data_IF_178595401045
#
_entry.id   IF_178595401045
#
_cell.length_a   1.000
_cell.length_b   1.000
_cell.length_c   1.000
_cell.angle_alpha   90.00
_cell.angle_beta   90.00
_cell.angle_gamma   90.00
#
_symmetry.space_group_name_H-M   'P 1'
#
loop_
_entity.id
_entity.type
_entity.pdbx_description
1 polymer ?
#
# COMPACT_ATOMS: atom_id res chain seq x y z
N UNK A 1 38.94 -3.93 -8.71
CA UNK A 1 38.37 -4.01 -10.19
C UNK A 1 38.18 -5.43 -10.87
N UNK A 2 36.61 -5.43 -10.88
CA UNK A 2 35.58 -4.71 -11.84
C UNK A 2 34.18 -4.98 -11.41
N UNK A 3 33.66 -3.94 -11.58
CA UNK A 3 32.13 -3.70 -11.56
C UNK A 3 31.06 -4.65 -11.97
N UNK A 4 29.85 -4.98 -10.66
CA UNK A 4 29.32 -5.60 -11.28
C UNK A 4 28.02 -4.53 -10.63
N UNK A 5 27.73 -3.05 -11.71
CA UNK A 5 26.93 -2.26 -11.90
C UNK A 5 25.85 -2.67 -13.11
N UNK A 6 24.96 -3.51 -12.65
CA UNK A 6 23.59 -3.73 -13.14
C UNK A 6 22.57 -4.69 -12.71
N UNK A 7 21.50 -3.81 -12.64
CA UNK A 7 20.13 -4.46 -12.71
C UNK A 7 18.79 -3.89 -11.69
N UNK A 8 19.24 -2.36 -11.44
CA UNK A 8 17.88 -1.72 -10.64
C UNK A 8 17.23 -1.51 -10.90
N UNK A 9 16.58 -1.31 -12.72
CA UNK A 9 16.12 -0.37 -13.68
C UNK A 9 14.86 -1.40 -14.12
N UNK A 10 14.92 -2.94 -13.57
CA UNK A 10 13.99 -3.71 -14.55
C UNK A 10 12.43 -4.53 -13.87
N UNK A 11 12.40 -4.14 -12.31
CA UNK A 11 11.57 -4.41 -11.48
C UNK A 11 10.33 -3.73 -11.56
N UNK A 12 10.74 -2.85 -12.08
CA UNK A 12 9.62 -1.49 -11.77
C UNK A 12 8.71 -1.65 -12.76
N UNK A 13 9.06 -2.16 -13.74
CA UNK A 13 8.17 -2.21 -15.12
C UNK A 13 7.29 -3.56 -14.99
N UNK A 14 5.73 -3.51 -15.47
CA UNK A 14 5.36 -5.19 -15.53
C UNK A 14 5.05 -4.81 -16.53
N UNK A 15 5.90 -6.51 -17.68
CA UNK A 15 5.50 -6.49 -18.93
C UNK A 15 4.26 -7.29 -19.43
N UNK A 16 3.21 -6.65 -19.08
CA UNK A 16 1.38 -7.00 -18.91
C UNK A 16 0.64 -6.18 -19.67
N UNK A 17 0.63 -6.64 -21.28
CA UNK A 17 -0.53 -5.55 -22.04
C UNK A 17 -1.93 -5.53 -21.22
N UNK A 18 -2.35 -4.19 -20.46
CA UNK A 18 -3.51 -4.05 -19.89
C UNK A 18 -4.21 -2.89 -20.25
N UNK A 19 -5.40 -3.07 -20.16
CA UNK A 19 -6.90 -1.80 -20.13
C UNK A 19 -6.16 -1.32 -18.25
N UNK A 20 -5.99 -0.36 -18.07
CA UNK A 20 -6.51 0.20 -16.37
C UNK A 20 -7.51 1.13 -17.10
N UNK A 21 -8.48 0.82 -15.93
CA UNK A 21 -10.18 1.39 -16.32
C UNK A 21 -10.22 2.44 -14.72
N UNK A 22 -10.84 3.76 -15.38
CA UNK A 22 -10.71 4.66 -14.52
C UNK A 22 -11.74 4.57 -13.08
N UNK A 23 -11.91 4.77 -12.57
CA UNK A 23 -13.60 5.01 -11.51
C UNK A 23 -13.05 7.07 -11.52
N UNK A 24 -14.70 7.14 -11.26
CA UNK A 24 -14.83 8.79 -11.73
C UNK A 24 -13.66 9.48 -11.16
N UNK A 25 -13.11 9.63 -9.73
CA UNK A 25 -12.81 10.33 -9.29
C UNK A 25 -10.82 9.94 -10.11
N UNK A 26 -10.60 8.87 -10.46
CA UNK A 26 -9.66 8.97 -11.66
C UNK A 26 -9.57 9.49 -12.17
N UNK A 27 -10.48 9.55 -13.27
CA UNK A 27 -11.15 10.15 -14.99
C UNK A 27 -10.75 11.73 -14.27
N UNK A 28 -11.33 12.15 -13.00
CA UNK A 28 -11.44 13.88 -13.40
C UNK A 28 -10.14 14.17 -12.70
N UNK A 29 -9.13 13.12 -11.63
CA UNK A 29 -7.71 13.45 -11.39
C UNK A 29 -6.80 13.53 -12.88
N UNK A 30 -7.09 12.29 -13.56
CA UNK A 30 -5.86 12.13 -14.72
C UNK A 30 -6.56 13.36 -15.97
N UNK A 31 -7.48 13.69 -16.18
CA UNK A 31 -8.15 14.78 -16.95
C UNK A 31 -7.73 16.15 -16.42
N UNK A 32 -7.74 16.44 -15.51
CA UNK A 32 -7.01 17.70 -15.31
C UNK A 32 -5.52 17.72 -15.05
N UNK A 33 -4.70 17.09 -15.27
CA UNK A 33 -3.43 16.36 -14.99
C UNK A 33 -2.98 16.42 -16.84
N UNK A 34 -4.19 16.35 -17.64
CA UNK A 34 -4.10 16.77 -19.66
C UNK A 34 -3.59 15.10 -19.67
N UNK A 35 -4.12 14.00 -19.17
CA UNK A 35 -3.16 12.87 -19.44
C UNK A 35 -4.55 12.55 -20.71
N UNK A 36 -3.78 12.01 -21.94
CA UNK A 36 -5.09 11.55 -22.86
C UNK A 36 -5.67 10.25 -22.16
N UNK A 37 -7.28 10.21 -22.20
CA UNK A 37 -7.73 9.05 -21.78
C UNK A 37 -8.35 8.82 -22.91
N UNK A 38 -8.86 7.21 -23.13
CA UNK A 38 -9.28 6.84 -24.20
C UNK A 38 -10.50 5.79 -23.87
N UNK A 39 -11.58 5.34 -24.58
CA UNK A 39 -12.01 4.35 -24.35
C UNK A 39 -11.15 2.83 -24.79
N UNK A 40 -11.56 2.43 -23.34
CA UNK A 40 -10.90 0.88 -23.09
C UNK A 40 -11.37 -0.17 -22.97
N UNK A 41 -11.08 -1.51 -23.22
CA UNK A 41 -12.17 -2.64 -22.74
C UNK A 41 -11.57 -3.07 -21.55
N UNK A 42 -12.61 -3.48 -21.09
CA UNK A 42 -12.81 -4.21 -19.49
C UNK A 42 -14.09 -5.09 -19.53
N UNK A 43 -14.04 -5.67 -18.21
CA UNK A 43 -15.26 -6.16 -18.48
C UNK A 43 -16.27 -6.13 -18.61
N UNK A 44 -17.07 -6.61 -19.43
CA UNK A 44 -17.99 -6.61 -20.64
C UNK A 44 -18.22 -5.85 -22.21
N UNK A 45 -18.63 -5.83 -22.86
CA UNK A 45 -19.23 -5.18 -24.06
C UNK A 45 -19.32 -3.51 -24.55
N UNK A 46 -19.19 -3.05 -23.60
CA UNK A 46 -18.75 -1.17 -23.41
C UNK A 46 -17.69 -0.81 -22.73
N UNK A 47 -17.01 -0.42 -23.76
CA UNK A 47 -15.47 0.30 -23.29
C UNK A 47 -15.67 1.57 -22.12
N UNK A 48 -14.68 1.44 -20.86
CA UNK A 48 -14.98 2.41 -20.52
C UNK A 48 -13.77 3.52 -20.35
N UNK A 49 -13.76 4.54 -19.74
CA UNK A 49 -12.71 5.50 -19.84
C UNK A 49 -11.50 5.04 -18.81
N UNK A 50 -10.25 5.41 -19.44
CA UNK A 50 -9.43 4.30 -18.90
C UNK A 50 -8.17 4.86 -19.54
N UNK A 51 -6.61 4.14 -19.20
CA UNK A 51 -5.58 4.37 -19.70
C UNK A 51 -5.54 2.47 -20.20
N UNK A 52 -4.62 2.93 -21.47
CA UNK A 52 -4.39 1.56 -22.93
C UNK A 52 -2.72 1.49 -21.97
N UNK A 53 -2.19 0.33 -21.59
CA UNK A 53 -1.12 0.12 -21.28
C UNK A 53 -0.05 -1.57 -22.39
N UNK A 54 -0.14 -0.82 -23.27
CA UNK A 54 0.17 -2.06 -24.53
C UNK A 54 1.73 -2.75 -24.39
N UNK A 55 2.13 -1.78 -23.53
CA UNK A 55 3.89 -2.77 -23.54
C UNK A 55 3.74 -2.83 -21.80
N UNK A 56 2.88 -2.41 -21.25
CA UNK A 56 3.20 -2.85 -19.65
C UNK A 56 2.87 -1.72 -18.98
N UNK A 57 3.10 -1.38 -17.87
CA UNK A 57 2.52 -0.56 -16.81
C UNK A 57 4.01 -0.53 -15.70
N UNK A 58 4.33 1.10 -15.41
CA UNK A 58 4.81 1.22 -14.04
C UNK A 58 4.04 0.83 -12.76
N UNK A 59 4.50 -0.29 -12.27
CA UNK A 59 4.09 -0.93 -10.55
C UNK A 59 3.77 0.32 -9.88
N UNK A 60 4.73 1.18 -9.51
CA UNK A 60 4.48 2.36 -8.66
C UNK A 60 3.29 3.47 -9.01
N UNK A 61 3.57 3.50 -9.95
CA UNK A 61 2.08 3.98 -10.80
C UNK A 61 0.84 3.77 -10.41
N UNK A 62 0.81 2.15 -10.99
CA UNK A 62 -0.61 1.94 -10.43
C UNK A 62 -0.99 1.51 -8.84
N UNK A 63 0.42 0.84 -8.29
CA UNK A 63 0.49 1.18 -6.79
C UNK A 63 -0.50 2.26 -6.66
N UNK A 64 0.19 3.81 -6.58
CA UNK A 64 -0.40 4.70 -6.25
C UNK A 64 -1.81 5.33 -6.91
N UNK A 65 -2.08 4.62 -8.06
CA UNK A 65 -3.73 5.11 -8.31
C UNK A 65 -4.43 3.93 -7.70
N UNK A 66 -4.34 3.12 -7.62
CA UNK A 66 -5.16 1.61 -6.58
C UNK A 66 -5.34 2.35 -5.31
N UNK A 67 -4.24 3.18 -4.38
CA UNK A 67 -4.03 3.77 -3.17
C UNK A 67 -5.09 4.35 -2.91
N UNK A 68 -5.41 5.20 -4.18
CA UNK A 68 -6.12 6.54 -4.36
C UNK A 68 -7.84 6.58 -4.68
N UNK A 69 -7.80 4.87 -5.05
CA UNK A 69 -9.14 5.05 -5.41
C UNK A 69 -9.22 4.88 -6.81
N UNK A 70 -8.28 5.27 -7.70
CA UNK A 70 -8.50 5.92 -9.32
C UNK A 70 -8.52 4.64 -9.95
N UNK A 71 -8.16 3.90 -9.69
CA UNK A 71 -8.59 2.14 -10.45
C UNK A 71 -9.35 1.76 -10.29
N UNK A 72 -11.10 1.36 -11.28
CA UNK A 72 -11.91 0.28 -11.16
C UNK A 72 -11.04 -1.09 -11.22
N UNK A 73 -10.57 -1.09 -12.43
CA UNK A 73 -10.49 -2.65 -13.13
C UNK A 73 -9.06 -2.45 -13.68
N UNK A 74 -8.21 -3.59 -13.38
CA UNK A 74 -6.71 -4.19 -14.72
C UNK A 74 -7.48 -4.61 -15.24
N UNK A 75 -7.65 -4.70 -16.31
CA UNK A 75 -8.13 -5.52 -17.65
C UNK A 75 -7.22 -6.33 -18.33
N UNK A 76 -6.88 -7.28 -18.55
CA UNK A 76 -5.78 -8.16 -19.53
C UNK A 76 -6.91 -9.15 -20.34
N UNK A 77 -6.02 -9.41 -21.82
CA UNK A 77 -6.65 -9.94 -22.81
C UNK A 77 -6.49 -10.50 -23.33
N UNK A 78 -5.67 -12.00 -23.28
CA UNK A 78 -4.28 -12.61 -23.68
C UNK A 78 -5.24 -14.02 -24.77
N UNK A 79 -4.45 -14.60 -25.68
CA UNK A 79 -4.94 -15.65 -26.20
C UNK A 79 -4.01 -16.96 -25.04
N UNK A 80 -2.68 -16.72 -24.46
CA UNK A 80 -2.14 -17.35 -23.86
C UNK A 80 -1.72 -16.14 -22.63
N UNK A 81 -2.27 -16.51 -20.93
CA UNK A 81 -1.71 -15.91 -20.19
C UNK A 81 -0.94 -16.32 -18.99
N UNK A 82 -0.88 -18.08 -19.15
CA UNK A 82 -0.39 -18.90 -18.43
C UNK A 82 1.63 -18.15 -18.57
N UNK A 83 1.95 -18.18 -19.94
CA UNK A 83 3.23 -17.56 -20.31
C UNK A 83 3.56 -16.02 -19.78
N UNK A 84 2.30 -15.52 -19.17
CA UNK A 84 2.51 -14.10 -18.01
C UNK A 84 2.11 -14.45 -16.91
N UNK A 85 2.46 -15.65 -16.35
CA UNK A 85 2.37 -16.19 -14.78
C UNK A 85 3.18 -14.86 -13.73
N UNK A 86 4.13 -14.66 -14.18
CA UNK A 86 4.90 -14.16 -13.13
C UNK A 86 4.53 -12.75 -13.16
N UNK A 87 3.96 -12.02 -14.23
CA UNK A 87 3.67 -10.85 -14.06
C UNK A 87 2.54 -10.61 -13.36
N UNK A 88 1.50 -11.51 -14.03
CA UNK A 88 -0.36 -11.70 -13.32
C UNK A 88 0.00 -11.61 -11.72
N UNK A 89 1.00 -12.42 -11.37
CA UNK A 89 1.44 -12.22 -9.77
C UNK A 89 1.50 -11.14 -9.24
N UNK A 90 2.73 -10.78 -9.55
CA UNK A 90 3.40 -9.37 -9.03
C UNK A 90 2.39 -8.39 -9.61
N UNK A 91 0.96 -8.20 -10.36
CA UNK A 91 0.46 -7.21 -10.39
C UNK A 91 -0.64 -7.22 -9.39
N UNK A 92 -1.16 -8.93 -8.75
CA UNK A 92 -2.03 -8.91 -7.95
C UNK A 92 -1.47 -8.93 -6.39
N UNK A 93 -0.07 -9.19 -6.30
CA UNK A 93 0.86 -8.75 -5.14
C UNK A 93 0.85 -6.74 -4.87
N UNK A 94 1.20 -6.20 -6.06
CA UNK A 94 0.84 -4.96 -6.26
C UNK A 94 -0.20 -4.28 -5.95
N UNK A 95 -1.15 -4.76 -6.21
CA UNK A 95 -2.74 -4.52 -5.88
C UNK A 95 -3.23 -4.58 -4.05
N UNK A 96 -2.79 -6.00 -3.36
CA UNK A 96 -2.78 -6.65 -2.48
C UNK A 96 -2.22 -5.54 -1.50
N UNK A 97 -1.04 -5.16 -1.76
CA UNK A 97 0.45 -4.13 -1.10
C UNK A 97 -0.57 -2.78 -1.16
N UNK A 98 -1.15 -2.13 -2.20
CA UNK A 98 -1.54 -0.80 -1.92
C UNK A 98 -3.04 -0.81 -1.31
N UNK A 99 -3.77 -1.58 -1.16
CA UNK A 99 -4.76 -1.92 -0.22
C UNK A 99 -4.89 -1.78 1.47
N UNK A 100 -3.21 -2.97 1.50
CA UNK A 100 -2.84 -2.80 3.05
C UNK A 100 -2.37 -1.61 3.41
N UNK A 101 -1.94 -0.88 2.29
CA UNK A 101 -1.36 0.65 2.57
C UNK A 101 -2.04 1.30 3.08
N UNK A 102 -3.26 1.26 2.02
CA UNK A 102 -4.63 2.68 2.32
C UNK A 102 -5.31 1.92 3.35
N UNK A 103 -5.32 1.43 3.69
CA UNK A 103 -6.27 0.82 5.18
C UNK A 103 -5.28 1.17 6.36
N UNK A 104 -3.98 1.02 6.01
CA UNK A 104 -3.24 0.77 7.33
C UNK A 104 -3.25 2.32 8.46
N UNK A 105 -3.34 3.63 7.46
CA UNK A 105 -3.17 4.80 7.91
C UNK A 105 -4.51 5.27 8.70
N UNK A 106 -5.87 4.33 8.67
CA UNK A 106 -7.05 5.10 9.54
C UNK A 106 -6.86 3.75 10.49
N UNK A 107 -6.67 2.91 10.07
CA UNK A 107 -6.75 1.52 11.23
C UNK A 107 -5.83 2.52 12.00
N UNK A 108 -4.36 2.87 11.93
CA UNK A 108 -3.47 3.26 13.07
C UNK A 108 -4.26 4.86 13.79
N UNK A 109 -4.81 5.56 12.99
CA UNK A 109 -5.92 6.26 13.26
C UNK A 109 -7.36 6.26 14.81
N UNK A 110 -7.83 5.39 13.85
CA UNK A 110 -8.89 4.80 15.12
C UNK A 110 -8.39 4.74 16.39
N UNK A 111 -7.36 3.96 16.85
CA UNK A 111 -6.29 3.20 18.15
C UNK A 111 -5.98 4.68 18.40
N UNK A 112 -5.28 5.24 17.80
CA UNK A 112 -5.12 6.38 18.57
C UNK A 112 -6.12 7.47 19.28
N UNK A 113 -6.89 8.15 18.54
CA UNK A 113 -8.45 8.32 18.68
C UNK A 113 -9.16 7.67 20.19
N UNK A 114 -9.23 6.71 19.82
CA UNK A 114 -9.83 5.74 21.16
C UNK A 114 -8.69 5.88 22.54
N UNK A 115 -7.85 6.20 22.12
CA UNK A 115 -6.69 5.90 23.56
C UNK A 115 -7.24 7.16 24.31
N UNK A 116 -7.08 6.84 25.85
CA UNK A 116 -7.53 7.75 26.89
C UNK A 116 -6.37 9.27 27.19
N UNK A 117 -5.46 9.06 26.22
CA UNK A 117 -4.36 10.58 26.08
C UNK A 117 -5.04 11.38 25.49
N UNK A 118 -5.74 10.66 24.03
CA UNK A 118 -6.38 11.73 23.26
C UNK A 118 -7.87 12.59 23.79
N UNK A 119 -8.60 11.52 24.81
CA UNK A 119 -9.50 11.94 25.05
C UNK A 119 -9.47 13.07 26.58
N UNK A 120 -7.97 12.76 26.70
CA UNK A 120 -7.53 13.59 27.77
C UNK A 120 -6.91 15.04 27.12
N UNK A 121 -6.50 14.71 25.54
CA UNK A 121 -6.05 16.59 25.31
C UNK A 121 -7.29 16.90 24.37
N UNK A 122 -8.17 16.56 24.19
CA UNK A 122 -9.58 16.99 23.62
C UNK A 122 -10.40 17.56 25.26
N UNK A 123 -10.22 17.03 25.94
CA UNK A 123 -10.89 17.50 27.21
C UNK A 123 -9.98 19.30 27.40
N UNK A 124 -8.93 19.02 27.53
CA UNK A 124 -8.05 20.01 27.68
C UNK A 124 -7.81 21.37 26.57
N UNK A 125 -8.46 20.69 25.24
CA UNK A 125 -8.32 21.69 24.45
C UNK A 125 -9.59 21.42 23.69
N UNK A 126 -10.49 21.90 24.07
CA UNK A 126 -11.88 21.41 23.92
C UNK A 126 -12.09 22.63 22.49
N UNK A 127 -11.60 23.35 22.30
CA UNK A 127 -11.51 24.18 20.80
C UNK A 127 -10.31 23.53 19.33
N UNK A 128 -9.38 22.66 19.80
CA UNK A 128 -8.85 21.72 19.01
C UNK A 128 -8.83 20.43 19.37
N UNK A 129 -10.39 19.93 19.35
CA UNK A 129 -10.19 18.42 19.43
C UNK A 129 -10.14 17.67 18.63
N UNK A 130 -9.20 16.75 18.54
CA UNK A 130 -9.48 15.77 17.57
C UNK A 130 -10.27 14.33 17.76
N UNK A 131 -11.12 14.39 16.84
CA UNK A 131 -12.13 13.73 16.84
C UNK A 131 -11.80 12.76 15.65
N UNK A 132 -11.20 13.35 14.46
CA UNK A 132 -11.08 12.82 13.04
C UNK A 132 -9.38 12.93 12.78
N UNK A 133 -8.49 12.09 12.71
CA UNK A 133 -7.43 12.48 11.84
C UNK A 133 -7.27 13.69 10.59
N UNK A 134 -8.32 13.24 10.12
CA UNK A 134 -8.63 14.18 8.46
C UNK A 134 -8.50 15.67 9.09
N UNK A 135 -9.08 16.18 9.98
CA UNK A 135 -8.86 17.75 10.51
C UNK A 135 -7.98 18.20 10.48
N UNK A 136 -6.88 17.55 11.00
CA UNK A 136 -5.27 17.84 10.85
C UNK A 136 -5.18 18.28 10.02
N UNK A 137 -4.62 19.74 9.21
CA UNK A 137 -4.09 20.30 8.11
C UNK A 137 -2.81 19.25 7.78
N UNK A 138 -3.07 18.78 6.21
CA UNK A 138 -1.90 18.04 5.93
C UNK A 138 -0.62 19.14 6.10
N UNK A 139 -0.45 20.17 5.71
CA UNK A 139 0.63 21.27 5.36
C UNK A 139 1.25 20.66 7.05
N UNK A 140 0.56 21.24 8.11
CA UNK A 140 1.10 21.56 9.26
C UNK A 140 1.46 20.21 9.76
N UNK A 141 0.70 18.62 9.20
CA UNK A 141 1.49 17.54 9.80
C UNK A 141 3.00 17.39 8.85
N UNK A 142 3.17 17.75 7.42
CA UNK A 142 4.06 17.34 7.16
C UNK A 142 5.19 18.47 7.73
N UNK A 143 5.12 19.89 7.54
CA UNK A 143 6.01 20.76 8.21
C UNK A 143 6.42 20.11 9.33
N UNK A 144 5.98 19.92 10.43
CA UNK A 144 6.00 18.75 11.81
C UNK A 144 6.89 17.80 11.47
N UNK A 145 7.00 16.85 10.87
CA UNK A 145 7.35 15.19 10.20
C UNK A 145 9.11 16.26 10.00
N UNK A 146 8.93 17.38 8.91
CA UNK A 146 10.10 18.19 8.26
C UNK A 146 11.13 18.71 9.47
N UNK A 147 10.23 19.48 9.93
CA UNK A 147 10.95 19.94 11.18
C UNK A 147 11.54 19.22 12.23
N UNK A 148 10.95 18.11 13.06
CA UNK A 148 11.71 17.34 13.59
C UNK A 148 11.83 15.89 13.33
N UNK A 149 12.63 16.43 11.91
CA UNK A 149 13.07 14.78 11.19
C UNK A 149 13.88 13.95 12.77
N UNK A 150 14.82 14.15 13.09
CA UNK A 150 15.59 13.09 13.88
C UNK A 150 14.95 12.54 14.89
N UNK A 151 13.79 13.39 15.47
CA UNK A 151 12.75 12.43 16.27
C UNK A 151 11.90 11.41 15.67
N UNK A 152 11.61 11.97 14.63
CA UNK A 152 10.81 11.03 13.75
C UNK A 152 11.86 9.90 13.18
N UNK A 153 12.94 10.13 12.73
CA UNK A 153 13.89 8.96 12.76
C UNK A 153 14.28 7.95 13.83
N UNK A 154 14.11 8.35 14.85
CA UNK A 154 14.49 7.85 16.21
C UNK A 154 12.73 7.12 16.59
N UNK A 155 11.83 7.64 16.71
CA UNK A 155 10.29 6.68 16.45
C UNK A 155 10.28 5.66 15.67
N UNK A 156 10.84 6.09 14.68
CA UNK A 156 10.83 4.72 13.06
C UNK A 156 11.92 4.01 13.49
N UNK A 157 13.03 3.91 14.01
CA UNK A 157 13.55 2.83 14.44
C UNK A 157 13.37 2.02 15.68
N UNK A 158 13.06 3.04 16.60
CA UNK A 158 12.38 2.42 17.98
C UNK A 158 10.80 1.01 17.57
N UNK A 159 10.08 1.84 16.45
CA UNK A 159 9.18 1.23 16.38
C UNK A 159 10.01 -0.20 15.02
N UNK A 160 11.01 0.14 14.67
CA UNK A 160 11.41 -1.23 13.99
C UNK A 160 11.91 -2.42 14.45
N UNK A 161 12.54 -1.72 15.93
CA UNK A 161 13.33 -2.92 16.44
C UNK A 161 12.05 -3.12 17.24
N UNK A 162 11.29 -3.00 17.65
CA UNK A 162 9.96 -3.91 18.48
C UNK A 162 9.02 -4.49 16.98
N UNK A 163 9.11 -4.49 15.98
CA UNK A 163 8.54 -5.37 15.05
C UNK A 163 9.61 -6.50 14.78
N UNK A 164 10.85 -6.07 14.61
CA UNK A 164 12.18 -6.84 14.42
C UNK A 164 12.16 -8.15 15.65
N UNK A 165 12.32 -7.70 16.51
CA UNK A 165 12.31 -8.21 17.83
C UNK A 165 10.66 -9.53 17.63
N UNK A 166 9.67 -8.70 17.28
CA UNK A 166 8.68 -9.54 17.36
C UNK A 166 8.95 -10.58 16.39
N UNK A 167 9.17 -10.29 14.92
CA UNK A 167 9.64 -11.48 14.12
C UNK A 167 10.82 -12.25 14.42
N UNK A 168 11.76 -11.47 15.17
CA UNK A 168 12.50 -13.02 15.26
C UNK A 168 12.34 -14.43 17.00
N UNK A 169 10.99 -13.57 17.20
CA UNK A 169 10.33 -14.75 18.14
C UNK A 169 9.37 -15.49 17.21
N UNK A 170 9.08 -15.48 16.31
CA UNK A 170 8.43 -16.35 15.14
C UNK A 170 8.74 -17.29 14.94
N UNK A 171 8.15 -18.52 14.46
CA UNK A 171 8.84 -19.82 13.78
C UNK A 171 8.75 -19.86 12.35
N UNK A 172 8.77 -18.47 11.88
CA UNK A 172 8.73 -18.20 10.23
C UNK A 172 10.31 -18.34 9.20
N UNK A 173 10.30 -18.93 8.11
CA UNK A 173 11.19 -19.29 7.44
C UNK A 173 12.46 -17.32 7.28
N UNK A 174 13.33 -17.91 7.73
CA UNK A 174 14.44 -16.33 7.42
C UNK A 174 13.97 -15.07 6.20
N UNK A 175 13.54 -15.94 4.95
CA UNK A 175 13.65 -15.59 4.12
C UNK A 175 12.37 -14.91 4.33
N UNK A 176 11.36 -15.37 4.69
CA UNK A 176 9.72 -14.87 5.60
C UNK A 176 10.18 -13.64 6.39
N UNK A 177 10.86 -13.23 7.17
CA UNK A 177 11.39 -12.42 8.38
C UNK A 177 11.85 -11.24 7.19
N UNK A 178 13.18 -11.71 6.14
CA UNK A 178 13.53 -10.71 5.65
C UNK A 178 13.01 -10.07 4.73
N UNK A 179 11.86 -10.53 4.03
CA UNK A 179 10.58 -9.79 3.07
C UNK A 179 9.52 -9.26 3.91
N UNK A 180 9.22 -9.17 5.00
CA UNK A 180 8.45 -8.55 6.38
C UNK A 180 9.12 -7.31 6.59
N UNK A 181 10.66 -7.08 7.01
CA UNK A 181 11.78 -6.59 7.11
C UNK A 181 11.69 -5.62 5.59
N UNK A 182 11.65 -5.91 5.09
CA UNK A 182 11.52 -4.89 3.90
C UNK A 182 10.63 -4.11 3.95
N UNK A 183 9.21 -4.82 3.73
CA UNK A 183 8.35 -3.77 3.43
C UNK A 183 7.72 -3.56 4.83
N UNK A 184 8.49 -3.09 5.82
CA UNK A 184 8.10 -2.40 6.63
C UNK A 184 8.71 -0.91 6.61
N UNK A 185 9.62 -0.99 6.02
CA UNK A 185 10.26 0.40 5.39
C UNK A 185 9.75 0.96 4.54
N UNK A 186 8.59 0.38 3.56
CA UNK A 186 7.37 0.62 2.80
C UNK A 186 6.18 1.49 4.06
N UNK A 187 5.86 0.00 4.65
CA UNK A 187 4.68 0.91 5.47
C UNK A 187 4.66 1.69 6.37
N UNK A 188 5.99 1.49 6.59
CA UNK A 188 5.79 3.11 8.00
C UNK A 188 5.99 4.58 6.81
N UNK A 189 6.30 4.48 5.69
CA UNK A 189 6.85 5.32 4.69
C UNK A 189 5.40 5.88 3.98
N UNK A 190 4.65 5.03 3.80
CA UNK A 190 3.38 5.25 3.31
C UNK A 190 2.25 5.73 4.49
N UNK A 191 2.39 5.91 6.15
CA UNK A 191 1.98 6.00 6.84
C UNK A 191 1.83 7.54 6.60
N UNK A 192 0.37 8.11 6.76
CA UNK A 192 -0.05 9.33 6.45
C UNK A 192 0.37 10.72 7.96
N UNK A 193 1.73 11.37 7.24
CA UNK A 193 2.16 12.21 7.84
C UNK A 193 1.26 12.95 9.31
N UNK A 194 0.00 13.01 8.45
CA UNK A 194 -1.04 13.03 10.04
C UNK A 194 -1.29 12.18 11.46
N UNK A 195 -1.05 11.15 10.70
CA UNK A 195 -1.05 10.02 11.79
C UNK A 195 0.26 10.13 12.94
N UNK A 196 1.13 10.43 11.70
CA UNK A 196 2.68 11.17 12.64
C UNK A 196 2.57 11.77 13.73
N UNK A 197 1.84 13.11 12.99
CA UNK A 197 1.21 14.19 13.97
C UNK A 197 1.04 14.15 15.30
N UNK A 198 -0.80 12.67 14.77
CA UNK A 198 -1.09 12.70 16.32
C UNK A 198 -0.31 11.62 16.81
N UNK A 199 0.63 10.76 16.77
CA UNK A 199 1.34 9.89 17.14
C UNK A 199 2.71 11.12 18.33
N UNK A 200 2.98 11.72 17.65
CA UNK A 200 4.01 13.16 18.20
C UNK A 200 2.95 13.78 19.55
N UNK A 201 2.09 13.79 19.70
CA UNK A 201 0.80 14.39 20.61
C UNK A 201 1.07 13.26 21.29
N UNK A 202 1.00 11.79 21.05
CA UNK A 202 1.23 10.69 22.25
C UNK A 202 2.18 10.86 22.82
N UNK A 203 3.40 10.73 22.15
CA UNK A 203 4.67 10.55 22.32
C UNK A 203 5.10 11.00 23.29
N UNK A 204 4.51 12.38 23.35
CA UNK A 204 5.00 13.42 24.41
C UNK A 204 4.15 12.81 25.78
N UNK A 205 3.72 12.00 25.91
CA UNK A 205 2.68 11.60 26.86
C UNK A 205 3.37 10.72 28.18
N UNK A 206 3.11 10.20 29.06
CA UNK A 206 3.43 8.72 29.73
C UNK A 206 2.95 7.48 29.45
N UNK A 207 1.80 7.39 28.30
CA UNK A 207 1.81 6.59 27.77
C UNK A 207 2.29 5.95 26.30
N UNK A 208 3.67 6.83 26.03
CA UNK A 208 3.87 6.04 24.96
C UNK A 208 4.70 5.26 24.95
N UNK A 209 4.94 4.32 25.88
CA UNK A 209 5.04 3.11 25.55
C UNK A 209 4.64 1.91 25.24
N UNK A 210 3.16 2.06 25.40
CA UNK A 210 2.10 1.38 25.57
C UNK A 210 1.13 1.80 24.18
N UNK A 211 1.85 2.85 23.70
CA UNK A 211 1.20 3.69 22.19
C UNK A 211 1.89 3.03 21.55
N UNK A 212 3.52 2.94 21.67
CA UNK A 212 4.42 2.76 20.74
C UNK A 212 4.57 0.48 20.26
N UNK A 213 4.07 0.15 21.39
CA UNK A 213 3.96 -1.17 21.25
C UNK A 213 2.26 -1.56 20.19
N UNK A 214 1.25 -0.48 20.56
CA UNK A 214 0.40 -0.65 19.85
C UNK A 214 0.42 -0.54 18.21
N UNK A 215 1.03 0.34 18.18
CA UNK A 215 1.70 0.61 16.65
C UNK A 215 2.64 -0.14 16.15
N UNK A 216 3.65 -0.74 16.75
CA UNK A 216 4.15 -1.82 16.80
C UNK A 216 2.91 -3.13 16.07
N UNK A 217 2.65 -2.95 17.10
CA UNK A 217 2.08 -4.27 17.04
C UNK A 217 0.75 -4.52 15.56
N UNK A 218 -0.05 -2.93 15.77
CA UNK A 218 -0.93 -2.99 14.25
C UNK A 218 -0.12 -3.20 13.12
N UNK A 219 1.07 -2.43 12.95
CA UNK A 219 2.21 -2.88 11.65
C UNK A 219 2.38 -4.37 11.72
N UNK A 220 2.69 -5.10 12.65
CA UNK A 220 3.31 -6.26 12.76
C UNK A 220 1.78 -7.30 12.18
N UNK A 221 0.65 -6.64 12.62
CA UNK A 221 -0.28 -7.77 11.75
C UNK A 221 -0.94 -7.39 10.12
N UNK A 222 -0.19 -5.92 10.11
CA UNK A 222 -0.51 -5.48 8.52
C UNK A 222 0.82 -5.79 7.62
N UNK A 223 1.95 -6.19 8.45
CA UNK A 223 3.12 -7.52 8.15
C UNK A 223 2.28 -8.88 7.49
N UNK A 224 1.95 -9.11 8.57
CA UNK A 224 1.53 -10.48 8.19
C UNK A 224 0.15 -10.99 7.27
N UNK A 225 -0.59 -10.11 7.21
CA UNK A 225 -1.32 -9.91 5.84
C UNK A 225 -1.13 -9.59 4.68
N UNK A 226 0.43 -9.52 4.48
CA UNK A 226 0.72 -9.55 3.11
C UNK A 226 0.95 -10.92 2.46
N UNK A 227 0.93 -11.47 3.30
CA UNK A 227 0.70 -13.28 3.08
C UNK A 227 -0.84 -13.70 2.20
N UNK A 228 -1.56 -12.74 2.41
CA UNK A 228 -3.21 -12.60 1.52
C UNK A 228 -2.64 -12.59 0.39
N UNK A 229 -1.11 -11.62 -0.06
CA UNK A 229 -1.46 -11.63 -1.96
C UNK A 229 -0.70 -12.84 -2.21
N UNK A 230 -0.21 -13.78 -1.57
CA UNK A 230 0.65 -14.83 -2.00
C UNK A 230 -0.48 -15.98 -2.44
N UNK A 231 -1.53 -16.07 -1.34
CA UNK A 231 -2.60 -16.82 -1.62
C UNK A 231 -3.61 -16.61 -2.48
N UNK A 232 -3.83 -15.33 -2.38
CA UNK A 232 -4.40 -14.82 -3.68
C UNK A 232 -4.10 -15.02 -4.83
N UNK A 233 -2.80 -14.81 -5.07
CA UNK A 233 -1.53 -15.14 -6.45
C UNK A 233 -1.72 -16.98 -6.49
N UNK A 234 -1.87 -17.68 -6.15
CA UNK A 234 -2.61 -18.66 -5.93
C UNK A 234 -3.38 -19.10 -6.40
N UNK A 235 -4.72 -18.37 -5.87
CA UNK A 235 -5.79 -18.72 -5.70
C UNK A 235 -6.08 -18.32 -7.61
N UNK A 236 -5.92 -17.02 -8.09
CA UNK A 236 -5.92 -16.40 -9.19
C UNK A 236 -5.17 -17.34 -10.29
N UNK A 237 -3.85 -17.69 -10.24
CA UNK A 237 -3.56 -18.78 -10.96
C UNK A 237 -4.06 -19.72 -11.19
N UNK A 238 -4.52 -20.60 -10.26
CA UNK A 238 -5.46 -21.50 -10.54
C UNK A 238 -6.94 -21.26 -11.69
N UNK A 239 -7.46 -19.97 -11.44
CA UNK A 239 -8.29 -19.57 -12.18
C UNK A 239 -8.09 -19.39 -13.44
N UNK A 240 -6.91 -18.84 -13.76
CA UNK A 240 -6.62 -18.70 -15.14
C UNK A 240 -6.09 -20.01 -15.33
N UNK A 241 -5.51 -20.85 -15.19
CA UNK A 241 -5.26 -22.48 -15.81
C UNK A 241 -6.54 -23.11 -16.02
N UNK A 242 -7.60 -23.08 -15.22
CA UNK A 242 -9.03 -23.63 -15.59
C UNK A 242 -9.91 -22.85 -16.82
N UNK A 243 -9.04 -21.44 -17.16
CA UNK A 243 -9.85 -21.23 -17.52
C UNK A 243 -9.16 -21.14 -18.89
N UNK A 244 -8.36 -21.05 -19.41
CA UNK A 244 -7.30 -21.56 -20.15
C UNK A 244 -7.52 -22.97 -20.59
N UNK A 245 -7.56 -24.25 -19.69
CA UNK A 245 -7.80 -25.54 -20.07
C UNK A 245 -9.61 -25.74 -20.86
N UNK A 246 -10.26 -24.93 -20.47
CA UNK A 246 -11.65 -24.90 -20.48
C UNK A 246 -11.93 -24.62 -22.02
N UNK A 247 -10.80 -23.73 -22.56
CA UNK A 247 -11.19 -22.43 -23.55
C UNK A 247 -10.42 -23.61 -24.79
N UNK A 248 -9.16 -24.21 -24.28
CA UNK A 248 -8.63 -25.33 -25.19
C UNK A 248 -9.29 -26.61 -25.54
N UNK A 249 -9.95 -27.16 -24.26
CA UNK A 249 -11.08 -28.22 -24.41
C UNK A 249 -12.19 -27.77 -25.89
N UNK A 250 -12.66 -26.70 -25.73
CA UNK A 250 -13.11 -26.27 -26.81
C UNK A 250 -13.05 -26.18 -28.20
N UNK A 251 -11.93 -25.84 -28.55
CA UNK A 251 -11.11 -25.99 -30.09
C UNK A 251 -11.17 -27.22 -30.30
#
# INVERSE_FOLDING_TARGET
MSAESGSNVSKSLINLPASLVLTKEGFDFMARGKTPLTRVPGMGTTGKDGLKADKGFHAQVVQKMAMNSYLEEIYVAQPDLLSRRAEIISTNNLIVYAILYKKLSPTLAEKILESNVVKDFNRKNPKHSLVDFRSIPKAAADELVTKKKDLFDIIFNDLKDHVDYRLSRTDLPEEDKTTRKRALDKFVRWIDNRIWFLYHILYQSPLQGEMEKTFADIIYTYLDNTSIATHLSNLVMEFVQNAEKAHFERL
#
